data_IF_340611916515
#
_entry.id   IF_340611916515
#
_cell.length_a   1.000
_cell.length_b   1.000
_cell.length_c   1.000
_cell.angle_alpha   90.00
_cell.angle_beta   90.00
_cell.angle_gamma   90.00
#
_symmetry.space_group_name_H-M   'P 1'
#
loop_
_entity.id
_entity.type
_entity.pdbx_description
1 polymer ?
#
# COMPACT_ATOMS: atom_id res chain seq x y z
N UNK A 1 -41.27 -27.16 8.90
CA UNK A 1 -39.87 -26.84 9.59
C UNK A 1 -38.66 -27.28 8.41
N UNK A 2 -39.24 -27.50 7.13
CA UNK A 2 -38.25 -27.87 6.08
C UNK A 2 -37.13 -26.49 6.05
N UNK A 3 -37.30 -25.39 6.29
CA UNK A 3 -36.28 -23.96 6.21
C UNK A 3 -35.09 -24.05 7.21
N UNK A 4 -35.27 -24.91 8.48
CA UNK A 4 -34.00 -24.77 9.32
C UNK A 4 -32.93 -25.48 8.80
N UNK A 5 -33.59 -27.05 7.99
CA UNK A 5 -32.35 -28.07 7.69
C UNK A 5 -31.42 -27.41 6.23
N UNK A 6 -32.88 -26.47 5.91
CA UNK A 6 -32.03 -25.54 4.46
C UNK A 6 -30.89 -25.20 4.94
N UNK A 7 -31.05 -23.83 5.59
CA UNK A 7 -30.42 -22.71 6.25
C UNK A 7 -28.87 -23.39 6.65
N UNK A 8 -29.19 -24.40 7.57
CA UNK A 8 -28.24 -25.24 8.29
C UNK A 8 -27.33 -25.75 7.03
N UNK A 9 -27.49 -26.68 6.42
CA UNK A 9 -26.58 -26.79 5.37
C UNK A 9 -25.79 -25.82 4.64
N UNK A 10 -26.51 -24.68 3.99
CA UNK A 10 -25.98 -23.46 3.06
C UNK A 10 -24.97 -23.38 4.09
N UNK A 11 -25.16 -22.75 5.28
CA UNK A 11 -23.80 -22.29 6.31
C UNK A 11 -22.81 -22.67 6.33
N UNK A 12 -23.01 -24.23 6.75
CA UNK A 12 -21.73 -25.26 6.96
C UNK A 12 -21.08 -25.42 5.35
N UNK A 13 -21.61 -25.51 4.25
CA UNK A 13 -20.75 -25.27 3.10
C UNK A 13 -20.12 -23.96 3.05
N UNK A 14 -21.06 -23.06 2.95
CA UNK A 14 -20.32 -21.77 3.02
C UNK A 14 -18.94 -21.65 4.23
N UNK A 15 -19.30 -21.96 5.27
CA UNK A 15 -18.29 -22.03 6.31
C UNK A 15 -17.05 -22.63 5.73
N UNK A 16 -17.63 -23.76 5.02
CA UNK A 16 -16.57 -24.72 4.71
C UNK A 16 -15.18 -24.18 3.95
N UNK A 17 -16.15 -23.00 2.41
CA UNK A 17 -15.45 -22.78 2.08
C UNK A 17 -14.42 -21.54 2.32
N UNK A 18 -15.17 -20.65 2.92
CA UNK A 18 -14.08 -19.90 3.71
C UNK A 18 -12.88 -20.23 4.20
N UNK A 19 -13.32 -21.31 4.72
CA UNK A 19 -11.88 -21.98 5.80
C UNK A 19 -11.00 -22.47 4.30
N UNK A 20 -11.31 -23.01 3.30
CA UNK A 20 -10.65 -23.44 2.11
C UNK A 20 -9.87 -22.09 1.87
N UNK A 21 -10.99 -21.00 1.52
CA UNK A 21 -10.14 -19.76 0.76
C UNK A 21 -9.07 -19.17 1.76
N UNK A 22 -9.22 -18.91 3.01
CA UNK A 22 -8.54 -18.46 3.97
C UNK A 22 -7.36 -19.22 3.82
N UNK A 23 -6.99 -20.36 4.20
CA UNK A 23 -5.87 -21.26 3.59
C UNK A 23 -5.10 -21.44 2.67
N UNK A 24 -5.69 -21.11 1.39
CA UNK A 24 -5.07 -20.93 -0.15
C UNK A 24 -4.57 -19.28 0.20
N UNK A 25 -5.05 -18.50 0.18
CA UNK A 25 -4.56 -17.15 1.08
C UNK A 25 -3.17 -17.11 1.57
N UNK A 26 -3.15 -17.62 2.36
CA UNK A 26 -2.23 -17.84 3.64
C UNK A 26 -1.02 -19.08 2.87
N UNK A 27 -1.46 -19.95 2.50
CA UNK A 27 -0.42 -20.70 1.22
C UNK A 27 0.07 -19.71 0.65
N UNK A 28 -0.24 -19.00 -0.22
CA UNK A 28 -0.14 -18.13 -1.63
C UNK A 28 1.12 -16.94 -0.84
N UNK A 29 0.11 -17.07 0.58
CA UNK A 29 1.20 -15.16 0.87
C UNK A 29 2.60 -15.96 1.18
N UNK A 30 2.65 -17.23 1.71
CA UNK A 30 4.14 -18.15 2.03
C UNK A 30 4.73 -18.35 0.77
N UNK A 31 4.32 -18.79 0.06
CA UNK A 31 4.77 -18.81 -1.37
C UNK A 31 5.16 -17.84 -2.45
N UNK A 32 4.70 -16.83 -1.96
CA UNK A 32 5.27 -15.29 -2.68
C UNK A 32 6.62 -14.84 -1.61
N UNK A 33 6.29 -14.90 -0.82
CA UNK A 33 7.58 -14.65 0.30
C UNK A 33 8.86 -15.90 0.28
N UNK A 34 8.80 -17.02 -0.10
CA UNK A 34 9.70 -17.74 -0.55
C UNK A 34 10.11 -17.67 -1.80
N UNK A 35 9.48 -17.05 -2.96
CA UNK A 35 9.58 -16.36 -4.14
C UNK A 35 10.71 -15.51 -3.79
N UNK A 36 10.57 -14.42 -3.33
CA UNK A 36 11.16 -13.30 -3.10
C UNK A 36 12.34 -13.37 -2.07
N UNK A 37 12.77 -14.12 -1.27
CA UNK A 37 13.53 -14.69 -0.29
C UNK A 37 14.76 -15.49 -1.43
N UNK A 38 14.35 -16.25 -2.77
CA UNK A 38 15.51 -16.98 -3.69
C UNK A 38 15.81 -16.22 -4.48
N UNK A 39 14.74 -15.21 -5.02
CA UNK A 39 14.87 -14.21 -5.71
C UNK A 39 16.40 -13.39 -5.56
N UNK A 40 15.87 -12.76 -4.09
CA UNK A 40 17.00 -11.78 -3.34
C UNK A 40 18.21 -12.35 -3.16
N UNK A 41 18.40 -13.94 -2.60
CA UNK A 41 19.01 -15.03 -2.61
C UNK A 41 20.21 -14.94 -4.10
N UNK A 42 19.32 -15.14 -5.04
CA UNK A 42 19.62 -14.86 -6.46
C UNK A 42 20.44 -13.95 -7.24
N UNK A 43 19.77 -12.91 -6.72
CA UNK A 43 20.50 -11.16 -6.94
C UNK A 43 22.08 -11.04 -6.45
N UNK A 44 22.02 -11.35 -4.62
CA UNK A 44 23.04 -11.53 -3.87
C UNK A 44 24.06 -12.28 -4.58
N UNK A 45 24.29 -13.34 -5.07
CA UNK A 45 25.11 -14.73 -5.84
C UNK A 45 25.46 -13.71 -7.01
N UNK A 46 24.60 -12.77 -7.79
CA UNK A 46 24.84 -12.75 -9.07
C UNK A 46 26.01 -10.99 -8.87
N UNK A 47 25.76 -10.59 -7.57
CA UNK A 47 26.42 -9.35 -7.18
C UNK A 47 27.91 -9.88 -6.76
N UNK A 48 28.03 -11.18 -5.80
CA UNK A 48 29.48 -11.54 -5.52
C UNK A 48 29.86 -11.81 -6.09
N UNK A 49 29.77 -12.48 -7.73
CA UNK A 49 30.15 -13.30 -8.27
C UNK A 49 30.93 -11.78 -9.36
N UNK A 50 29.94 -10.83 -9.38
CA UNK A 50 30.59 -9.68 -10.55
C UNK A 50 32.00 -8.75 -9.41
N UNK A 51 31.75 -9.28 -8.50
CA UNK A 51 32.72 -8.64 -7.42
C UNK A 51 34.39 -9.63 -7.13
N UNK A 52 34.08 -10.82 -8.14
CA UNK A 52 35.02 -11.83 -7.98
C UNK A 52 35.26 -12.98 -7.00
N UNK A 53 34.34 -13.40 -6.36
CA UNK A 53 33.77 -13.97 -5.27
C UNK A 53 33.73 -15.46 -5.51
N UNK A 54 34.10 -16.19 -5.63
CA UNK A 54 33.59 -17.92 -5.75
C UNK A 54 32.49 -18.22 -5.38
N UNK A 55 31.88 -19.11 -6.03
CA UNK A 55 30.72 -19.34 -6.34
C UNK A 55 30.41 -21.37 -6.47
N UNK A 56 29.53 -22.02 -5.54
CA UNK A 56 29.77 -23.04 -5.73
C UNK A 56 29.08 -23.50 -7.36
N UNK A 57 29.87 -23.96 -7.53
CA UNK A 57 29.14 -24.86 -9.01
C UNK A 57 27.68 -25.29 -9.19
N UNK A 58 26.81 -24.99 -9.96
CA UNK A 58 25.15 -24.89 -10.03
C UNK A 58 24.64 -24.00 -8.99
N UNK A 59 25.07 -23.35 -7.95
CA UNK A 59 24.19 -22.59 -6.73
C UNK A 59 23.23 -21.85 -7.56
N UNK A 60 24.07 -21.19 -8.53
CA UNK A 60 22.75 -20.15 -9.35
C UNK A 60 21.68 -20.82 -10.30
N UNK A 61 22.08 -22.01 -10.57
CA UNK A 61 20.50 -22.76 -11.12
C UNK A 61 19.46 -23.44 -10.35
N UNK A 62 20.79 -24.22 -9.19
CA UNK A 62 19.52 -24.17 -8.12
C UNK A 62 18.66 -23.25 -7.34
N UNK A 63 19.35 -21.67 -7.22
CA UNK A 63 18.14 -21.16 -7.50
C UNK A 63 17.27 -20.92 -8.17
N UNK A 64 17.67 -20.58 -9.08
CA UNK A 64 16.80 -20.33 -10.83
C UNK A 64 15.49 -21.48 -10.83
N UNK A 65 16.16 -22.97 -10.24
CA UNK A 65 15.22 -23.82 -10.27
C UNK A 65 13.98 -23.62 -9.36
N UNK A 66 14.22 -23.07 -7.96
CA UNK A 66 13.89 -22.92 -6.86
C UNK A 66 12.80 -22.13 -7.15
N UNK A 67 13.72 -20.74 -7.74
CA UNK A 67 11.89 -19.86 -7.95
C UNK A 67 10.97 -20.36 -9.34
N UNK A 68 11.37 -21.10 -10.23
CA UNK A 68 10.57 -21.93 -10.94
C UNK A 68 9.72 -22.81 -10.40
N UNK A 69 9.77 -23.29 -9.43
CA UNK A 69 9.06 -24.18 -8.49
C UNK A 69 7.82 -23.34 -7.47
N UNK A 70 8.63 -22.94 -7.10
CA UNK A 70 7.53 -21.91 -5.91
C UNK A 70 6.57 -21.39 -7.43
N UNK A 71 7.03 -21.20 -8.50
CA UNK A 71 6.17 -20.20 -9.29
C UNK A 71 4.65 -20.96 -9.74
N UNK A 72 5.32 -22.34 -10.13
CA UNK A 72 4.18 -23.30 -10.72
C UNK A 72 3.43 -23.57 -9.62
N UNK A 73 3.81 -23.43 -8.38
CA UNK A 73 3.08 -23.69 -6.90
C UNK A 73 2.56 -22.58 -6.55
N UNK A 74 2.40 -20.84 -6.70
CA UNK A 74 1.95 -19.86 -7.15
C UNK A 74 0.74 -19.79 -8.14
N UNK A 75 1.01 -20.62 -9.49
CA UNK A 75 -0.05 -20.34 -10.49
C UNK A 75 -0.90 -21.73 -10.05
N UNK A 76 -0.90 -22.53 -9.57
CA UNK A 76 -1.78 -23.39 -9.00
C UNK A 76 -2.06 -23.29 -7.80
N UNK A 77 -2.36 -22.73 -6.67
CA UNK A 77 -2.87 -21.90 -5.54
C UNK A 77 -3.81 -21.27 -6.18
N UNK A 78 -3.29 -20.18 -7.13
CA UNK A 78 -4.08 -18.94 -7.78
C UNK A 78 -5.01 -19.72 -8.46
N UNK A 79 -4.92 -20.56 -9.30
CA UNK A 79 -5.66 -21.28 -10.00
C UNK A 79 -7.14 -22.04 -8.96
N UNK A 80 -6.49 -22.91 -8.20
CA UNK A 80 -7.26 -23.33 -7.23
C UNK A 80 -8.42 -21.97 -6.53
N UNK A 81 -7.69 -21.20 -6.27
CA UNK A 81 -8.88 -20.09 -5.61
C UNK A 81 -9.54 -19.45 -6.55
N UNK A 82 -9.29 -19.07 -8.02
CA UNK A 82 -10.36 -18.63 -8.73
C UNK A 82 -11.20 -19.64 -9.00
N UNK A 83 -11.16 -21.09 -9.06
CA UNK A 83 -12.35 -21.93 -8.89
C UNK A 83 -13.09 -21.90 -7.92
N UNK A 84 -12.11 -22.19 -6.58
CA UNK A 84 -13.08 -21.75 -5.56
C UNK A 84 -14.07 -20.44 -5.48
N UNK A 85 -13.69 -19.41 -6.06
CA UNK A 85 -14.59 -18.45 -6.31
C UNK A 85 -15.19 -18.28 -7.25
N UNK A 86 -15.21 -19.03 -8.47
CA UNK A 86 -16.02 -18.98 -9.48
C UNK A 86 -17.11 -20.21 -9.13
N UNK A 87 -17.07 -20.84 -8.37
CA UNK A 87 -17.81 -21.97 -7.86
C UNK A 87 -19.14 -21.39 -6.93
N UNK A 88 -18.90 -20.17 -6.21
CA UNK A 88 -19.77 -19.20 -5.53
C UNK A 88 -20.75 -18.34 -6.48
N UNK A 89 -21.07 -19.41 -7.55
CA UNK A 89 -22.24 -18.45 -8.09
C UNK A 89 -22.58 -17.10 -7.71
N UNK A 90 -22.88 -16.05 -7.60
CA UNK A 90 -22.82 -14.70 -7.00
C UNK A 90 -24.24 -14.73 -6.34
N UNK A 91 -24.25 -14.30 -4.69
CA UNK A 91 -25.34 -13.76 -3.57
C UNK A 91 -24.23 -12.34 -3.38
N UNK A 92 -25.29 -11.59 -2.79
CA UNK A 92 -24.86 -10.16 -3.55
C UNK A 92 -23.37 -9.58 -2.47
N UNK A 93 -22.64 -8.42 -2.64
CA UNK A 93 -22.03 -7.78 -2.47
C UNK A 93 -22.45 -6.76 -0.85
N UNK A 94 -22.32 -7.90 -0.34
CA UNK A 94 -22.01 -7.84 1.20
C UNK A 94 -20.61 -7.22 1.49
N UNK A 95 -20.47 -5.98 1.30
CA UNK A 95 -18.99 -4.99 1.30
C UNK A 95 -19.27 -4.96 2.69
N UNK A 96 -18.99 -5.89 3.23
CA UNK A 96 -18.47 -5.53 4.77
C UNK A 96 -16.88 -4.97 4.22
N UNK A 97 -17.24 -3.18 4.05
CA UNK A 97 -16.49 -2.66 4.70
C UNK A 97 -15.77 -2.80 6.02
N UNK A 98 -14.90 -2.68 6.06
CA UNK A 98 -13.86 -2.81 7.28
C UNK A 98 -14.63 -1.41 8.00
N UNK A 99 -15.65 -1.80 9.29
CA UNK A 99 -16.00 -0.20 9.58
C UNK A 99 -14.23 0.00 10.33
N UNK A 100 -14.39 1.03 9.55
CA UNK A 100 -13.33 1.85 10.33
C UNK A 100 -13.34 2.64 11.49
N UNK A 101 -12.57 2.09 12.06
CA UNK A 101 -12.71 2.58 14.01
C UNK A 101 -13.00 4.44 13.57
N UNK A 102 -14.43 4.49 14.45
CA UNK A 102 -15.13 6.25 14.66
C UNK A 102 -13.51 6.56 14.62
N UNK A 103 -13.64 7.85 14.14
CA UNK A 103 -12.11 8.92 14.27
C UNK A 103 -12.38 9.00 15.80
N UNK A 104 -10.89 9.15 16.66
CA UNK A 104 -10.99 9.79 17.61
C UNK A 104 -11.28 10.96 18.12
N UNK A 105 -12.49 11.55 19.06
CA UNK A 105 -12.99 12.33 19.43
C UNK A 105 -11.94 13.91 18.80
N UNK A 106 -12.11 14.86 18.41
CA UNK A 106 -11.88 15.60 17.70
C UNK A 106 -10.59 16.75 18.75
N UNK A 107 -9.84 17.11 19.02
CA UNK A 107 -9.32 17.57 20.51
C UNK A 107 -10.14 19.03 20.23
N UNK A 108 -10.08 18.98 21.23
CA UNK A 108 -10.91 20.55 21.46
C UNK A 108 -10.23 21.92 20.80
N UNK A 109 -10.99 22.34 20.24
CA UNK A 109 -10.79 24.00 19.32
C UNK A 109 -9.74 24.25 20.04
N UNK A 110 -8.11 24.48 19.32
CA UNK A 110 -7.84 25.65 19.91
C UNK A 110 -8.27 27.08 19.86
N UNK A 111 -8.43 28.20 20.86
CA UNK A 111 -8.77 29.69 20.83
C UNK A 111 -8.05 29.96 19.55
N UNK A 112 -8.82 30.98 18.82
CA UNK A 112 -8.55 31.34 17.51
C UNK A 112 -7.32 32.06 17.98
N UNK A 113 -6.33 32.27 17.37
CA UNK A 113 -5.01 33.11 17.23
C UNK A 113 -5.56 35.10 17.42
N UNK A 114 -4.96 35.30 18.47
CA UNK A 114 -5.34 37.02 18.91
C UNK A 114 -5.19 37.53 17.48
N UNK A 115 -5.71 38.48 17.26
CA UNK A 115 -6.01 39.83 16.64
C UNK A 115 -4.37 40.34 16.11
N UNK A 116 -4.02 40.31 15.12
CA UNK A 116 -3.04 41.13 15.09
C UNK A 116 -2.83 42.71 15.40
N UNK A 117 -1.80 42.62 15.74
CA UNK A 117 -1.79 44.54 16.35
C UNK A 117 -1.83 45.30 15.11
N UNK A 118 -2.82 46.06 15.63
CA UNK A 118 -3.05 47.06 14.27
C UNK A 118 -1.84 47.71 14.00
N UNK A 119 -1.31 47.50 12.93
CA UNK A 119 -0.07 48.03 12.26
C UNK A 119 -0.97 49.52 11.47
N UNK A 120 -0.32 50.21 12.01
CA UNK A 120 -0.19 51.65 11.06
C UNK A 120 -0.46 51.75 9.60
N UNK A 121 -0.78 52.97 8.25
CA UNK A 121 -1.49 52.75 7.44
C UNK A 121 -0.17 52.51 6.42
N UNK A 122 -0.39 51.87 5.79
CA UNK A 122 0.41 51.55 3.78
C UNK A 122 0.91 53.19 3.58
N UNK A 123 2.60 52.65 3.11
CA UNK A 123 3.16 53.79 2.19
C UNK A 123 2.47 53.32 0.97
N UNK A 124 1.77 54.73 0.09
CA UNK A 124 1.41 54.90 -1.39
C UNK A 124 2.93 54.99 -2.16
N UNK A 125 2.90 54.46 -3.14
CA UNK A 125 3.63 54.60 -4.08
C UNK A 125 3.47 55.48 -5.12
N UNK A 126 4.00 56.63 -5.61
CA UNK A 126 4.73 56.96 -6.53
C UNK A 126 4.18 58.30 -7.56
N UNK A 127 4.48 59.86 -7.14
CA UNK A 127 5.12 60.43 -8.50
C UNK A 127 4.17 61.65 -9.01
N UNK A 128 4.10 62.76 -9.19
CA UNK A 128 5.49 63.20 -9.74
C UNK A 128 5.79 64.90 -9.66
N UNK A 129 6.88 66.16 -9.83
CA UNK A 129 7.39 66.86 -10.90
C UNK A 129 6.93 68.49 -9.92
N UNK A 130 8.35 68.85 -9.93
CA UNK A 130 8.34 70.31 -9.68
C UNK A 130 8.56 70.79 -8.48
N UNK A 131 10.17 71.78 -7.97
CA UNK A 131 10.32 72.80 -9.15
C UNK A 131 12.16 73.16 -8.14
N UNK A 132 12.34 73.68 -9.34
CA UNK A 132 13.43 74.69 -8.90
C UNK A 132 14.71 74.61 -7.78
N UNK A 133 15.92 74.59 -7.71
CA UNK A 133 16.62 75.24 -8.59
C UNK A 133 17.38 76.43 -7.72
N UNK A 134 18.37 75.96 -6.56
CA UNK A 134 19.17 77.12 -6.39
C UNK A 134 20.32 76.56 -6.04
N UNK A 135 21.56 76.81 -6.45
CA UNK A 135 22.27 77.93 -6.24
C UNK A 135 23.14 78.01 -5.23
N UNK A 136 25.07 77.16 -5.24
CA UNK A 136 25.13 77.33 -4.88
C UNK A 136 26.56 78.59 -4.25
N UNK A 137 27.33 79.00 -4.12
CA UNK A 137 28.42 78.01 -3.30
C UNK A 137 28.81 78.87 -1.88
N UNK A 138 30.10 78.74 -1.15
CA UNK A 138 31.22 79.49 -0.60
C UNK A 138 30.94 79.98 1.07
N UNK A 139 31.78 79.56 1.96
CA UNK A 139 33.06 79.71 1.94
C UNK A 139 33.75 78.25 2.70
#
# INVERSE_FOLDING_TARGET
MQGLQTGFNRLGKAAGQAIDETRIQVELMGARRRKDTAARDLGYLVFRVTQGATTLPGEQDALVKRIADIEKQIEKLDGDLKQLRAGKGTPPSGSATPSEPPPPPAPPAEPPPPPPPAGSPSPTPDSPRGEAGAGAPLE
#
